data_IF_974969189815
#
_entry.id   IF_974969189815
#
_cell.length_a   1.000
_cell.length_b   1.000
_cell.length_c   1.000
_cell.angle_alpha   90.00
_cell.angle_beta   90.00
_cell.angle_gamma   90.00
#
_symmetry.space_group_name_H-M   'P 1'
#
loop_
_entity.id
_entity.type
_entity.pdbx_description
1 polymer ?
#
# COMPACT_ATOMS: atom_id res chain seq x y z
N UNK A 1 -13.79 -9.66 -5.85
CA UNK A 1 -13.38 -9.10 -6.99
C UNK A 1 -12.55 -8.24 -6.61
N UNK A 2 -11.44 -8.24 -7.30
CA UNK A 2 -11.04 -6.89 -7.57
C UNK A 2 -11.12 -5.78 -8.04
N UNK A 3 -11.76 -4.47 -7.50
CA UNK A 3 -12.14 -3.26 -8.32
C UNK A 3 -10.74 -1.97 -8.68
N UNK A 4 -11.01 -2.44 -10.40
CA UNK A 4 -9.72 -1.58 -11.00
C UNK A 4 -10.32 0.15 -10.78
N UNK A 5 -9.77 0.92 -9.76
CA UNK A 5 -10.00 2.42 -9.68
C UNK A 5 -9.49 3.01 -10.93
N UNK A 6 -10.19 3.00 -11.74
CA UNK A 6 -10.73 4.42 -12.63
C UNK A 6 -9.43 5.46 -12.80
N UNK A 7 -10.05 5.66 -11.41
CA UNK A 7 -9.58 7.43 -10.96
C UNK A 7 -8.79 6.98 -10.02
N UNK A 8 -7.56 7.84 -10.10
CA UNK A 8 -6.47 8.11 -9.34
C UNK A 8 -6.75 8.79 -8.47
N UNK A 9 -7.08 9.87 -8.49
CA UNK A 9 -7.97 11.01 -8.18
C UNK A 9 -8.38 10.60 -6.95
N UNK A 10 -9.33 9.53 -6.77
CA UNK A 10 -10.01 8.90 -5.86
C UNK A 10 -9.23 8.50 -4.72
N UNK A 11 -9.07 9.22 -3.43
CA UNK A 11 -8.34 8.64 -2.22
C UNK A 11 -8.91 7.57 -1.91
N UNK A 12 -8.23 6.86 -1.26
CA UNK A 12 -8.56 5.29 -0.56
C UNK A 12 -9.70 5.58 0.35
N UNK A 13 -10.85 4.83 0.95
CA UNK A 13 -11.85 5.12 1.71
C UNK A 13 -10.93 4.41 3.36
N UNK A 14 -9.81 3.31 2.91
CA UNK A 14 -9.12 3.10 4.25
C UNK A 14 -8.51 4.22 5.11
N UNK A 15 -9.29 4.48 6.06
CA UNK A 15 -8.19 5.22 6.84
C UNK A 15 -7.49 4.83 8.30
N UNK A 16 -6.35 5.43 8.63
CA UNK A 16 -5.63 4.58 9.07
C UNK A 16 -6.20 5.30 10.57
N UNK A 17 -6.31 4.61 11.28
CA UNK A 17 -6.85 4.73 12.99
C UNK A 17 -5.90 5.08 13.82
N UNK A 18 -4.39 5.27 13.78
CA UNK A 18 -3.10 5.96 14.31
C UNK A 18 -3.19 7.33 13.53
N UNK A 19 -3.67 7.11 13.10
CA UNK A 19 -3.15 8.85 12.41
C UNK A 19 -3.80 9.91 13.04
N UNK A 20 -3.42 11.14 13.99
CA UNK A 20 -3.76 12.01 14.87
C UNK A 20 -3.74 13.30 14.37
N UNK A 21 -4.24 13.47 12.80
CA UNK A 21 -4.15 14.74 12.43
C UNK A 21 -5.62 15.34 12.28
N UNK A 22 -5.67 16.38 11.47
CA UNK A 22 -6.81 16.49 10.68
C UNK A 22 -6.94 16.20 9.29
N UNK A 23 -8.58 15.89 8.87
CA UNK A 23 -8.70 15.33 7.60
C UNK A 23 -8.19 15.85 6.53
N UNK A 24 -7.34 17.54 6.40
CA UNK A 24 -6.77 18.31 5.76
C UNK A 24 -4.93 17.21 5.78
N UNK A 25 -4.67 17.22 6.69
CA UNK A 25 -3.47 16.67 6.88
C UNK A 25 -3.48 14.89 6.67
N UNK A 26 -4.41 14.38 6.48
CA UNK A 26 -4.74 13.36 6.28
C UNK A 26 -4.60 12.80 4.45
N UNK A 27 -5.32 13.98 3.85
CA UNK A 27 -5.21 14.26 2.51
C UNK A 27 -3.77 14.32 1.85
N UNK A 28 -3.06 15.48 2.47
CA UNK A 28 -1.88 15.61 1.84
C UNK A 28 -1.04 14.58 2.29
N UNK A 29 -0.88 13.62 3.11
CA UNK A 29 0.05 12.79 3.32
C UNK A 29 -0.36 12.07 2.81
N UNK A 30 -1.24 10.96 2.19
CA UNK A 30 -1.92 10.07 1.19
C UNK A 30 -1.14 10.49 0.49
N UNK A 31 -1.96 11.59 -0.34
CA UNK A 31 -0.73 12.16 -1.53
C UNK A 31 0.58 11.81 -1.76
N UNK A 32 1.36 12.18 -0.56
CA UNK A 32 2.67 12.13 -0.55
C UNK A 32 3.24 11.01 -0.14
N UNK A 33 2.35 9.99 0.18
CA UNK A 33 3.07 8.49 0.57
C UNK A 33 3.03 7.57 -0.65
N UNK A 34 4.75 7.03 -0.02
CA UNK A 34 4.59 6.19 -0.96
C UNK A 34 4.55 4.57 -0.49
N UNK A 35 3.54 4.71 0.56
CA UNK A 35 3.32 3.37 0.91
C UNK A 35 1.96 2.53 0.90
N UNK A 36 1.83 1.39 0.37
CA UNK A 36 1.03 0.57 -0.26
C UNK A 36 0.20 -0.30 0.64
N UNK A 37 -1.07 -0.08 1.12
CA UNK A 37 -1.54 -1.19 2.00
C UNK A 37 -2.37 -2.41 0.98
N UNK A 38 -1.88 -3.27 1.15
CA UNK A 38 -2.54 -4.65 0.02
C UNK A 38 -3.01 -5.37 1.32
N UNK A 39 -4.58 -5.48 1.13
CA UNK A 39 -5.11 -6.73 2.22
C UNK A 39 -6.16 -7.45 1.11
N UNK A 40 -6.52 -8.57 1.76
CA UNK A 40 -7.24 -9.71 0.55
C UNK A 40 -5.98 -10.34 0.16
N UNK A 41 -5.27 -10.87 0.11
CA UNK A 41 -4.06 -11.61 -0.21
C UNK A 41 -3.90 -13.31 0.40
N UNK A 42 -3.49 -14.15 -0.83
CA UNK A 42 -3.73 -15.43 0.57
C UNK A 42 -2.81 -15.35 1.37
N UNK A 43 -3.18 -16.06 2.15
CA UNK A 43 -1.67 -16.68 3.54
C UNK A 43 -0.89 -17.40 2.97
N UNK A 44 -0.95 -18.17 1.65
CA UNK A 44 0.46 -18.42 1.00
C UNK A 44 0.90 -17.92 0.30
N UNK A 45 0.57 -16.71 -0.01
CA UNK A 45 1.34 -15.65 -0.52
C UNK A 45 2.66 -15.33 0.29
N UNK A 46 3.88 -15.11 -0.68
CA UNK A 46 5.31 -15.26 -0.33
C UNK A 46 5.31 -13.59 -0.27
N UNK A 47 6.44 -13.32 -0.14
CA UNK A 47 7.14 -11.39 0.05
C UNK A 47 7.89 -11.64 -1.36
N UNK A 48 8.72 -12.89 -1.60
CA UNK A 48 8.86 -12.58 -3.64
C UNK A 48 8.34 -12.67 -4.54
N UNK A 49 6.84 -13.49 -4.43
CA UNK A 49 5.36 -13.28 -5.43
C UNK A 49 4.93 -11.95 -5.25
N UNK A 50 4.74 -10.83 -3.77
CA UNK A 50 4.45 -9.59 -4.03
C UNK A 50 5.99 -8.57 -4.83
N UNK A 51 7.32 -8.71 -3.96
CA UNK A 51 8.18 -8.20 -4.68
C UNK A 51 8.00 -8.52 -6.32
N UNK A 52 8.05 -9.42 -6.96
CA UNK A 52 8.19 -9.74 -8.16
C UNK A 52 6.37 -9.03 -8.94
N UNK A 53 5.32 -9.24 -8.46
CA UNK A 53 4.52 -8.44 -8.80
C UNK A 53 4.70 -6.91 -8.95
N UNK A 54 4.71 -6.27 -7.70
CA UNK A 54 5.07 -4.71 -7.57
C UNK A 54 6.41 -4.03 -8.11
N UNK A 55 7.17 -4.95 -8.37
CA UNK A 55 8.73 -4.73 -8.96
C UNK A 55 8.04 -3.88 -10.51
N UNK A 56 7.14 -4.70 -10.81
CA UNK A 56 6.97 -3.84 -12.68
C UNK A 56 6.15 -2.78 -12.10
N UNK A 57 5.65 -2.17 -11.75
CA UNK A 57 5.41 -0.51 -10.70
C UNK A 57 6.06 0.07 -10.46
N UNK A 58 7.17 -0.25 -9.98
CA UNK A 58 8.18 0.69 -9.90
C UNK A 58 9.23 0.03 -8.71
N UNK A 59 10.49 0.86 -8.43
CA UNK A 59 11.26 0.43 -7.68
C UNK A 59 10.38 0.54 -5.89
N UNK A 60 10.87 -1.23 -5.28
CA UNK A 60 10.25 -1.20 -4.08
C UNK A 60 11.34 -1.69 -2.63
N UNK A 61 11.14 -0.33 -1.95
CA UNK A 61 12.04 0.09 -1.38
C UNK A 61 12.10 -0.92 -0.16
N UNK A 62 10.61 -1.09 0.25
CA UNK A 62 10.36 -2.40 1.47
C UNK A 62 9.10 -3.24 1.44
N UNK A 63 9.27 -4.71 1.92
CA UNK A 63 8.16 -5.12 1.92
C UNK A 63 7.93 -5.30 2.93
N UNK A 64 6.62 -5.05 4.13
CA UNK A 64 6.35 -5.54 5.01
C UNK A 64 5.16 -6.85 5.50
N UNK A 65 5.53 -7.68 5.74
CA UNK A 65 4.56 -9.05 5.44
C UNK A 65 3.45 -8.90 7.06
N UNK A 66 2.16 -8.55 6.67
CA UNK A 66 1.20 -8.79 7.76
C UNK A 66 0.89 -9.77 8.61
N UNK A 67 1.57 -9.74 9.88
CA UNK A 67 1.81 -11.15 10.29
C UNK A 67 1.06 -11.38 11.39
N UNK A 68 0.02 -12.86 12.11
CA UNK A 68 -1.05 -12.66 12.88
C UNK A 68 -0.29 -12.97 13.93
N UNK A 69 -0.79 -12.47 15.12
CA UNK A 69 -0.02 -11.75 16.25
C UNK A 69 0.07 -13.25 17.25
N UNK A 70 -0.33 -14.46 17.04
CA UNK A 70 -0.37 -15.56 17.60
C UNK A 70 0.32 -16.93 16.99
N UNK A 71 0.34 -16.56 15.84
CA UNK A 71 1.13 -18.42 14.85
C UNK A 71 1.64 -17.25 14.22
N UNK A 72 2.32 -16.03 14.16
CA UNK A 72 3.61 -15.62 13.54
C UNK A 72 3.47 -15.93 12.04
N UNK A 73 2.12 -16.49 11.36
CA UNK A 73 2.17 -16.56 10.25
C UNK A 73 1.79 -15.79 9.08
N UNK A 74 2.10 -15.21 8.11
CA UNK A 74 1.23 -14.38 6.83
C UNK A 74 -0.69 -14.28 6.76
N UNK A 75 -1.05 -13.26 7.17
CA UNK A 75 -2.30 -13.23 7.42
C UNK A 75 -3.05 -12.72 6.68
N UNK A 76 -2.42 -12.26 5.46
CA UNK A 76 -3.00 -12.15 4.12
C UNK A 76 -3.44 -10.52 3.55
N UNK A 77 -2.10 -9.77 4.34
CA UNK A 77 -2.30 -8.51 4.03
C UNK A 77 -0.51 -8.08 4.08
N UNK A 78 -0.06 -6.84 3.23
CA UNK A 78 1.21 -6.88 3.41
C UNK A 78 1.23 -5.24 3.41
N UNK A 79 2.47 -4.41 3.42
CA UNK A 79 2.37 -2.97 3.24
C UNK A 79 4.00 -2.56 2.24
N UNK A 80 3.72 -2.31 1.37
CA UNK A 80 4.46 -1.95 0.38
C UNK A 80 4.82 -0.61 0.52
N UNK A 81 6.33 -0.61 0.63
CA UNK A 81 6.99 0.53 -0.02
C UNK A 81 7.71 1.19 -0.48
N UNK A 82 7.29 1.25 -1.92
CA UNK A 82 7.26 1.70 -2.92
C UNK A 82 8.72 3.19 -3.36
N UNK A 83 9.65 3.52 -4.02
CA UNK A 83 10.25 4.45 -4.34
C UNK A 83 9.27 5.81 -4.66
N UNK A 84 9.44 7.29 -4.72
CA UNK A 84 8.90 7.78 -5.26
C UNK A 84 7.94 7.79 -6.63
N UNK A 85 6.75 7.33 -7.05
CA UNK A 85 6.27 6.97 -7.63
C UNK A 85 6.27 8.47 -8.86
N UNK A 86 6.96 8.19 -10.26
CA UNK A 86 7.26 9.54 -11.05
C UNK A 86 6.12 9.69 -11.59
N UNK A 87 4.89 9.09 -11.34
CA UNK A 87 3.29 8.80 -11.93
C UNK A 87 2.45 10.20 -11.10
N UNK A 88 3.19 10.44 -9.62
CA UNK A 88 2.37 11.50 -8.96
C UNK A 88 3.52 12.71 -8.88
N UNK A 89 4.37 12.66 -9.82
CA UNK A 89 4.83 14.24 -10.16
C UNK A 89 3.95 15.00 -11.39
N UNK A 90 2.78 14.55 -11.28
CA UNK A 90 2.40 14.97 -13.05
C UNK A 90 1.43 16.31 -12.27
N UNK A 91 2.56 17.53 -11.64
CA UNK A 91 2.29 18.22 -11.83
C UNK A 91 3.35 19.77 -11.77
N UNK A 92 3.64 19.43 -13.23
CA UNK A 92 4.70 20.53 -13.56
C UNK A 92 4.13 21.10 -15.22
#
# INVERSE_FOLDING_TARGET
MASLFKDPSKLSAYRDRRFKGTQEEYEAALLASTTLYIGNMSFYTTEEQAYELFSRAGEIKKIIMGLDKNSKTPCGFCFVLCGPLPFLDTSR
#
